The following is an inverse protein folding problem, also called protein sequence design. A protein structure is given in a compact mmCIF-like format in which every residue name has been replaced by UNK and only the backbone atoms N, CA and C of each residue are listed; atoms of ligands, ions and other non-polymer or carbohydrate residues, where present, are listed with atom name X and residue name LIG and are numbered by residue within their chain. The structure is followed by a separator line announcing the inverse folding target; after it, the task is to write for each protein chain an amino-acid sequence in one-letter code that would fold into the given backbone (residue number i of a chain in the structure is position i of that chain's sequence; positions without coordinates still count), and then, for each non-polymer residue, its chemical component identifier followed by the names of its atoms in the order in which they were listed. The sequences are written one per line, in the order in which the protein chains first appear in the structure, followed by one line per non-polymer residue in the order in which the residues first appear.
data_IF_215563821450
#
_entry.id   IF_215563821450
#
_cell.length_a   1.000
_cell.length_b   1.000
_cell.length_c   1.000
_cell.angle_alpha   90.00
_cell.angle_beta   90.00
_cell.angle_gamma   90.00
#
_symmetry.space_group_name_H-M   'P 1'
#
loop_
_entity.id
_entity.type
_entity.pdbx_description
1 polymer ?
#
# COMPACT_ATOMS: atom_id res chain seq x y z
N UNK A 1 -46.14 -4.70 -58.54
CA UNK A 1 -46.22 -3.39 -58.51
C UNK A 1 -47.03 -3.55 -57.13
N UNK A 2 -46.89 -3.28 -56.24
CA UNK A 2 -46.15 -1.63 -55.37
C UNK A 2 -47.51 -1.29 -55.13
N UNK A 3 -47.79 -0.96 -54.12
CA UNK A 3 -48.46 -0.05 -53.24
C UNK A 3 -48.59 0.35 -52.18
N UNK A 4 -47.37 0.89 -51.05
CA UNK A 4 -47.07 1.63 -50.24
C UNK A 4 -48.34 2.80 -49.50
N UNK A 5 -49.56 2.79 -49.06
CA UNK A 5 -49.91 3.73 -48.03
C UNK A 5 -50.54 3.54 -47.09
N UNK A 6 -49.80 4.54 -45.86
CA UNK A 6 -49.94 4.64 -44.48
C UNK A 6 -51.44 4.18 -43.76
N UNK A 7 -51.37 4.30 -42.82
CA UNK A 7 -52.34 4.96 -41.99
C UNK A 7 -51.70 5.58 -40.57
N UNK A 8 -52.08 7.16 -40.93
CA UNK A 8 -52.64 7.70 -39.67
C UNK A 8 -51.85 8.08 -38.18
N UNK A 9 -51.00 8.93 -38.21
CA UNK A 9 -50.70 10.14 -37.24
C UNK A 9 -51.98 10.52 -36.70
N UNK A 10 -52.28 10.24 -35.77
CA UNK A 10 -52.96 11.15 -34.47
C UNK A 10 -52.42 10.96 -33.09
N UNK A 11 -51.42 11.83 -32.23
CA UNK A 11 -51.62 12.82 -31.20
C UNK A 11 -52.71 12.93 -30.26
N UNK A 12 -52.40 12.75 -29.10
CA UNK A 12 -52.09 13.58 -28.10
C UNK A 12 -51.63 12.65 -26.80
N UNK A 13 -50.86 13.33 -25.86
CA UNK A 13 -51.06 13.81 -24.14
C UNK A 13 -50.97 12.78 -23.33
N UNK A 14 -50.57 12.41 -22.07
CA UNK A 14 -49.58 13.53 -21.25
C UNK A 14 -50.18 12.73 -20.17
N UNK A 15 -49.06 12.01 -19.84
CA UNK A 15 -48.78 12.23 -18.05
C UNK A 15 -47.78 11.29 -17.65
N UNK A 16 -47.03 12.64 -17.53
CA UNK A 16 -45.55 12.47 -16.82
C UNK A 16 -45.68 12.16 -15.29
N UNK A 17 -44.20 11.79 -14.76
CA UNK A 17 -44.06 11.72 -13.80
C UNK A 17 -44.22 9.97 -12.95
N UNK A 18 -43.35 9.46 -12.49
CA UNK A 18 -42.69 9.74 -11.29
C UNK A 18 -42.06 8.09 -11.28
N UNK A 19 -40.80 8.04 -11.54
CA UNK A 19 -39.69 7.67 -10.43
C UNK A 19 -38.13 7.45 -10.98
N UNK A 20 -37.62 8.34 -11.16
CA UNK A 20 -35.95 8.48 -11.13
C UNK A 20 -35.20 9.72 -11.22
N UNK A 21 -35.59 10.82 -9.90
CA UNK A 21 -34.72 11.83 -9.25
C UNK A 21 -33.17 11.19 -9.44
N UNK A 22 -32.30 11.21 -10.85
CA UNK A 22 -31.41 10.24 -10.39
C UNK A 22 -30.40 11.76 -9.93
N UNK A 23 -30.15 11.78 -9.11
CA UNK A 23 -29.46 12.64 -8.58
C UNK A 23 -28.17 13.19 -9.15
N UNK A 24 -27.31 13.87 -9.47
CA UNK A 24 -26.53 14.14 -10.20
C UNK A 24 -25.51 14.56 -9.29
N UNK A 25 -24.65 13.88 -8.25
CA UNK A 25 -23.27 14.55 -7.85
C UNK A 25 -22.80 13.74 -6.76
N UNK A 26 -22.56 12.95 -6.75
CA UNK A 26 -21.83 11.75 -6.12
C UNK A 26 -21.11 10.49 -6.77
N UNK A 27 -20.85 10.40 -7.79
CA UNK A 27 -20.33 8.76 -8.36
C UNK A 27 -18.92 9.54 -9.22
N UNK A 28 -18.94 10.33 -9.70
CA UNK A 28 -17.58 11.12 -10.58
C UNK A 28 -16.64 11.54 -9.31
N UNK A 29 -16.22 11.38 -8.50
CA UNK A 29 -15.17 11.12 -7.50
C UNK A 29 -14.26 10.26 -7.40
N UNK A 30 -15.01 8.94 -7.22
CA UNK A 30 -14.51 7.42 -7.66
C UNK A 30 -13.94 7.03 -8.72
N UNK A 31 -14.26 7.70 -10.00
CA UNK A 31 -14.00 7.02 -11.16
C UNK A 31 -12.19 7.41 -11.99
N UNK A 32 -11.90 8.41 -11.08
CA UNK A 32 -10.68 8.95 -10.90
C UNK A 32 -9.27 7.96 -10.07
N UNK A 33 -9.63 7.30 -9.34
CA UNK A 33 -9.68 6.31 -8.05
C UNK A 33 -8.84 5.17 -8.58
N UNK A 34 -10.13 4.30 -9.93
CA UNK A 34 -9.48 3.26 -10.24
C UNK A 34 -9.03 3.24 -11.75
N UNK A 35 -7.94 3.45 -11.76
CA UNK A 35 -6.81 4.19 -12.85
C UNK A 35 -6.10 2.78 -12.89
N UNK A 36 -5.96 2.49 -14.12
CA UNK A 36 -4.75 1.07 -14.15
C UNK A 36 -4.07 0.56 -13.66
N UNK A 37 -2.99 2.32 -13.68
CA UNK A 37 -2.07 2.04 -12.52
C UNK A 37 -2.42 1.77 -11.19
N UNK A 38 -3.79 2.37 -10.44
CA UNK A 38 -4.36 1.91 -9.39
C UNK A 38 -4.33 -0.11 -9.60
N UNK A 39 -5.16 -0.49 -10.29
CA UNK A 39 -5.29 -2.02 -10.16
C UNK A 39 -4.05 -2.35 -10.25
N UNK A 40 -2.51 -2.20 -11.19
CA UNK A 40 -1.34 -2.36 -11.26
C UNK A 40 -0.55 -2.80 -9.76
N UNK A 41 -0.61 -1.49 -9.06
CA UNK A 41 -0.62 -1.67 -7.84
C UNK A 41 -1.21 -2.43 -6.28
N UNK A 42 -2.20 -2.68 -6.44
CA UNK A 42 -3.05 -3.49 -6.16
C UNK A 42 -2.75 -4.65 -6.49
N UNK A 43 -2.44 -5.37 -7.75
CA UNK A 43 -2.10 -7.08 -8.02
C UNK A 43 -0.54 -6.73 -7.54
N UNK A 44 0.03 -6.15 -7.43
CA UNK A 44 1.66 -5.55 -7.02
C UNK A 44 1.41 -6.51 -5.39
N UNK A 45 0.48 -5.82 -4.73
CA UNK A 45 0.59 -5.61 -2.88
C UNK A 45 -0.25 -6.96 -2.89
N UNK A 46 -1.27 -7.63 -3.99
CA UNK A 46 -1.44 -8.87 -3.19
C UNK A 46 -0.64 -10.41 -3.77
N UNK A 47 -0.04 -9.65 -4.85
CA UNK A 47 1.14 -10.58 -4.88
C UNK A 47 1.97 -10.61 -3.90
N UNK A 48 2.69 -9.74 -3.53
CA UNK A 48 3.53 -9.48 -2.21
C UNK A 48 2.69 -10.33 -0.29
N UNK A 49 1.19 -9.74 -0.73
CA UNK A 49 0.82 -10.34 0.22
C UNK A 49 0.68 -11.99 0.83
N UNK A 50 0.61 -12.65 -0.42
CA UNK A 50 0.35 -14.14 -0.93
C UNK A 50 1.94 -14.75 -0.63
N UNK A 51 3.29 -13.90 -1.13
CA UNK A 51 4.50 -14.89 -0.89
C UNK A 51 4.61 -14.39 1.04
N UNK A 52 4.62 -13.73 1.21
CA UNK A 52 4.85 -12.80 2.68
C UNK A 52 3.87 -14.36 3.82
N UNK A 53 2.73 -14.42 3.46
CA UNK A 53 1.80 -15.45 3.98
C UNK A 53 2.38 -17.09 3.77
N UNK A 54 3.17 -17.08 2.95
CA UNK A 54 3.79 -18.51 2.20
C UNK A 54 5.04 -18.38 3.20
N UNK A 55 5.64 -17.78 3.63
CA UNK A 55 6.53 -17.34 4.18
C UNK A 55 6.41 -17.31 5.73
N UNK A 56 4.89 -17.52 6.25
CA UNK A 56 4.45 -17.20 7.75
C UNK A 56 4.85 -15.82 7.67
N UNK A 57 5.04 -14.73 7.48
CA UNK A 57 4.87 -13.10 7.90
C UNK A 57 4.00 -12.42 7.57
N UNK A 58 3.77 -12.02 8.73
CA UNK A 58 2.17 -11.05 9.30
C UNK A 58 2.97 -9.36 8.82
N UNK A 59 2.22 -8.88 8.38
CA UNK A 59 1.81 -7.84 7.51
C UNK A 59 0.94 -7.00 9.02
N UNK A 60 1.40 -6.05 9.70
CA UNK A 60 0.92 -4.93 10.23
C UNK A 60 0.90 -3.68 10.10
N UNK A 61 1.30 -3.25 8.73
CA UNK A 61 0.67 -1.94 8.00
C UNK A 61 1.35 -1.84 6.46
N UNK A 62 0.30 -1.30 5.82
CA UNK A 62 0.50 -1.34 4.39
C UNK A 62 0.40 0.66 4.46
N UNK A 63 1.58 1.21 3.78
CA UNK A 63 1.58 2.37 3.28
C UNK A 63 1.86 2.83 2.06
N UNK A 64 1.25 3.75 1.44
CA UNK A 64 1.39 4.49 -0.13
C UNK A 64 2.27 6.10 0.01
N UNK A 65 3.33 6.08 -0.51
CA UNK A 65 3.77 7.17 -0.17
C UNK A 65 4.17 7.27 -1.94
N UNK A 66 2.92 8.30 -2.42
CA UNK A 66 3.30 8.57 -3.43
C UNK A 66 3.00 7.25 -4.79
N UNK A 67 3.57 7.55 -5.28
CA UNK A 67 3.75 5.53 -6.53
C UNK A 67 4.34 5.01 -5.63
N UNK A 68 4.82 4.55 -4.61
CA UNK A 68 5.65 3.63 -4.05
C UNK A 68 4.38 2.97 -2.89
N UNK A 69 4.95 2.02 -3.13
CA UNK A 69 3.94 1.09 -2.06
C UNK A 69 5.22 0.42 -0.76
N UNK A 70 4.72 0.46 0.04
CA UNK A 70 5.59 -0.02 1.63
C UNK A 70 4.57 -1.11 2.69
N UNK A 71 5.24 -1.98 2.94
CA UNK A 71 4.49 -2.71 4.16
C UNK A 71 5.74 -2.94 5.02
N UNK A 72 5.30 -3.21 5.90
CA UNK A 72 5.48 -3.31 7.31
C UNK A 72 5.22 -4.74 8.00
N UNK A 73 6.48 -5.12 8.29
CA UNK A 73 5.58 -6.75 8.63
C UNK A 73 6.24 -6.85 10.11
N UNK A 74 5.93 -7.82 11.00
CA UNK A 74 5.76 -8.05 12.26
C UNK A 74 7.33 -9.06 12.39
N UNK A 75 7.99 -8.70 13.30
CA UNK A 75 9.04 -9.80 13.05
C UNK A 75 8.85 -10.51 14.89
N UNK A 76 8.67 -12.23 13.96
CA UNK A 76 8.55 -12.86 15.12
C UNK A 76 10.01 -13.83 15.04
N UNK A 77 10.61 -13.80 16.33
CA UNK A 77 11.96 -14.75 16.23
C UNK A 77 12.02 -16.13 15.87
N UNK A 78 10.58 -16.71 16.08
CA UNK A 78 10.18 -18.03 15.75
C UNK A 78 10.32 -18.29 13.99
N UNK A 79 10.53 -17.35 13.30
CA UNK A 79 10.44 -17.33 12.02
C UNK A 79 11.22 -17.03 11.25
N UNK A 80 11.82 -17.68 10.35
CA UNK A 80 13.47 -17.24 9.38
C UNK A 80 12.79 -16.60 7.96
N UNK A 81 13.52 -15.40 8.16
CA UNK A 81 13.38 -14.13 6.99
C UNK A 81 14.39 -14.70 6.15
N UNK A 82 14.96 -16.01 5.87
CA UNK A 82 16.47 -16.19 4.92
C UNK A 82 15.66 -15.93 3.86
N UNK A 83 14.31 -16.63 3.32
CA UNK A 83 13.34 -16.73 2.27
C UNK A 83 13.10 -15.54 1.53
N UNK A 84 12.84 -14.15 2.28
CA UNK A 84 12.43 -13.10 2.28
C UNK A 84 13.92 -12.47 1.87
N UNK A 85 15.18 -12.82 2.51
CA UNK A 85 16.37 -12.02 2.98
C UNK A 85 17.01 -11.92 1.28
N UNK A 86 16.90 -13.38 0.88
CA UNK A 86 17.58 -14.34 -0.17
C UNK A 86 16.65 -13.54 -1.47
N UNK A 87 15.31 -13.27 -1.52
CA UNK A 87 14.79 -12.81 -2.49
C UNK A 87 14.58 -11.26 -2.60
N UNK A 88 15.56 -10.62 -1.86
CA UNK A 88 15.46 -9.38 -1.83
C UNK A 88 16.89 -8.54 -2.34
N UNK A 89 16.49 -7.40 -3.34
CA UNK A 89 17.38 -7.13 -4.55
C UNK A 89 18.48 -5.86 -3.48
N UNK A 90 17.93 -5.55 -2.65
CA UNK A 90 18.59 -3.93 -1.52
C UNK A 90 18.47 -3.71 -0.83
N UNK A 91 18.74 -3.97 0.31
CA UNK A 91 18.67 -3.72 2.08
C UNK A 91 19.04 -2.35 2.27
N UNK A 92 18.93 -2.06 3.47
CA UNK A 92 19.17 -0.60 3.72
C UNK A 92 18.87 -1.16 5.33
N UNK A 93 19.59 -0.46 6.47
CA UNK A 93 19.94 -0.42 7.25
C UNK A 93 19.89 0.82 8.57
N UNK A 94 19.04 1.27 9.17
CA UNK A 94 18.44 2.74 9.65
C UNK A 94 18.43 1.97 10.83
N UNK A 95 18.99 2.93 12.06
CA UNK A 95 19.22 3.25 13.63
C UNK A 95 17.86 3.62 13.49
N UNK A 96 17.07 3.27 14.59
CA UNK A 96 15.85 4.05 15.06
C UNK A 96 15.56 3.75 16.65
N UNK A 97 15.26 4.59 17.59
CA UNK A 97 14.78 4.57 18.95
C UNK A 97 14.36 2.98 19.43
N UNK A 98 13.62 2.19 18.30
CA UNK A 98 13.43 1.10 18.86
C UNK A 98 14.71 -0.31 18.21
N UNK A 99 15.16 -0.20 17.89
CA UNK A 99 15.95 -0.85 16.91
C UNK A 99 16.94 -0.04 15.64
N UNK A 100 16.64 -1.37 14.95
CA UNK A 100 17.72 -0.99 13.31
C UNK A 100 16.15 -1.43 12.60
N UNK A 101 15.75 -0.65 12.13
CA UNK A 101 14.72 -0.55 10.56
C UNK A 101 15.63 -1.58 9.70
N UNK A 102 15.30 -2.47 9.36
CA UNK A 102 15.90 -2.99 8.15
C UNK A 102 14.39 -3.00 7.06
N UNK A 103 14.88 -2.16 5.75
CA UNK A 103 14.22 -2.42 4.94
C UNK A 103 14.64 -2.69 3.16
N UNK A 104 13.98 -3.29 2.52
CA UNK A 104 14.73 -3.85 1.24
C UNK A 104 13.29 -4.31 0.25
N UNK A 105 13.54 -3.84 -1.01
CA UNK A 105 12.84 -4.01 -2.24
C UNK A 105 12.24 -5.57 -2.50
N UNK A 106 11.46 -5.91 -2.07
CA UNK A 106 10.60 -7.44 -2.48
C UNK A 106 9.42 -7.21 -3.78
N UNK A 107 9.87 -7.85 -5.05
CA UNK A 107 8.90 -7.84 -6.08
C UNK A 107 8.39 -6.66 -5.87
N UNK A 108 8.98 -5.25 -6.41
CA UNK A 108 8.45 -4.31 -6.58
C UNK A 108 7.71 -3.57 -5.52
N UNK A 109 7.94 -3.81 -4.30
CA UNK A 109 7.52 -3.38 -3.32
C UNK A 109 8.30 -3.06 -2.03
N UNK A 110 8.83 -2.09 -1.32
CA UNK A 110 9.13 -1.92 -0.06
C UNK A 110 9.09 -2.84 0.98
N UNK A 111 9.61 -3.52 1.83
CA UNK A 111 9.49 -4.44 2.81
C UNK A 111 10.35 -3.96 3.78
N UNK A 112 9.84 -3.76 4.70
CA UNK A 112 9.95 -3.38 6.12
C UNK A 112 9.57 -3.46 7.52
N UNK A 113 11.29 -4.06 8.44
CA UNK A 113 10.77 -4.10 9.91
C UNK A 113 11.54 -3.65 11.06
N UNK A 114 11.43 -3.56 12.13
CA UNK A 114 12.27 -3.33 13.21
C UNK A 114 13.07 -4.84 13.91
N UNK A 115 14.27 -4.91 13.53
CA UNK A 115 14.84 -5.92 14.29
C UNK A 115 15.25 -5.06 15.42
N UNK A 116 14.79 -5.78 16.99
CA UNK A 116 14.93 -4.81 17.97
C UNK A 116 16.34 -6.11 18.90
N UNK A 117 17.40 -5.63 19.08
CA UNK A 117 18.62 -5.62 19.57
C UNK A 117 18.14 -6.84 20.68
N UNK A 118 18.37 -8.12 20.56
CA UNK A 118 19.33 -9.20 21.79
C UNK A 118 20.21 -8.12 22.35
N UNK A 119 20.69 -8.42 23.97
CA UNK A 119 21.07 -7.72 24.08
C UNK A 119 22.78 -8.03 23.80
N UNK A 120 23.29 -6.69 23.32
CA UNK A 120 24.29 -6.77 22.45
C UNK A 120 24.79 -6.15 21.18
N UNK A 121 23.77 -5.33 20.73
CA UNK A 121 23.62 -4.81 19.57
C UNK A 121 23.32 -2.87 19.93
N UNK A 122 24.20 -2.86 20.66
CA UNK A 122 24.29 -0.96 20.71
C UNK A 122 23.33 0.01 20.99
N UNK A 123 23.22 -0.34 22.51
CA UNK A 123 22.85 1.02 23.58
C UNK A 123 24.46 1.65 23.26
N UNK A 124 24.45 2.80 21.54
CA UNK A 124 25.32 3.84 21.95
C UNK A 124 24.79 5.48 22.82
N UNK A 125 25.93 4.93 24.50
CA UNK A 125 26.08 5.85 24.83
C UNK A 125 25.78 6.77 24.48
N UNK A 126 24.51 7.38 25.18
CA UNK A 126 24.73 9.34 25.53
C UNK A 126 26.08 9.86 25.66
N UNK A 127 26.68 10.01 24.74
CA UNK A 127 28.13 10.94 24.70
C UNK A 127 27.20 12.21 25.60
N UNK A 128 27.08 12.37 25.92
CA UNK A 128 26.55 13.92 27.24
C UNK A 128 28.65 14.37 27.06
N UNK A 129 28.44 15.21 26.20
CA UNK A 129 29.63 16.33 26.57
C UNK A 129 29.64 16.75 27.89
N UNK A 130 30.53 16.42 28.39
CA UNK A 130 30.99 16.97 29.56
C UNK A 130 31.83 18.43 29.22
N UNK A 131 31.95 19.82 29.78
CA UNK A 131 32.88 20.82 29.86
C UNK A 131 33.23 20.90 30.60
N UNK A 132 34.65 20.82 30.83
CA UNK A 132 35.68 20.86 31.65
C UNK A 132 36.82 20.01 31.89
N UNK A 133 38.33 20.05 31.59
CA UNK A 133 39.13 20.33 32.47
C UNK A 133 40.07 20.47 31.06
N UNK A 134 40.98 21.85 31.00
CA UNK A 134 41.97 21.82 30.46
C UNK A 134 42.85 22.47 31.81
N UNK A 135 43.76 21.97 31.87
CA UNK A 135 44.75 22.12 33.31
C UNK A 135 45.85 20.96 32.75
N UNK A 136 46.85 21.64 32.22
CA UNK A 136 48.29 22.16 32.72
C UNK A 136 48.92 22.44 31.24
#
# INVERSE_FOLDING_TARGET
MDERVEPLRARQQGTAMETAQRMPGEDDRDAHLFTPSFFERLRRLNRVRRELRRMQLRITQIDWVGAELSVRIERDPAKSLAPLLDSMERRRFRPVDAGVEVAGQFKGVTVRWIERGGPGVGAGRSARLRPGCASL
#
